data_IF_702433901987
#
_entry.id   IF_702433901987
#
_cell.length_a   1.000
_cell.length_b   1.000
_cell.length_c   1.000
_cell.angle_alpha   90.00
_cell.angle_beta   90.00
_cell.angle_gamma   90.00
#
_symmetry.space_group_name_H-M   'P 1'
#
loop_
_entity.id
_entity.type
_entity.pdbx_description
1 polymer ?
#
# COMPACT_ATOMS: atom_id res chain seq x y z
N UNK A 1 -57.08 -9.81 43.45
CA UNK A 1 -56.08 -9.64 42.49
C UNK A 1 -56.26 -9.52 42.03
N UNK A 2 -55.28 -8.42 41.98
CA UNK A 2 -55.25 -6.54 41.15
C UNK A 2 -54.45 -6.79 40.02
N UNK A 3 -54.59 -5.47 39.11
CA UNK A 3 -55.66 -5.28 37.29
C UNK A 3 -54.55 -4.96 36.87
N UNK A 4 -54.58 -4.93 35.42
CA UNK A 4 -53.74 -3.36 34.29
C UNK A 4 -54.93 -3.44 33.21
N UNK A 5 -55.39 -2.20 33.62
CA UNK A 5 -56.29 -0.76 33.17
C UNK A 5 -55.29 -0.53 31.77
N UNK A 6 -56.56 -0.55 30.94
CA UNK A 6 -56.39 0.02 29.52
C UNK A 6 -56.18 2.04 29.45
N UNK A 7 -55.17 2.53 29.34
CA UNK A 7 -55.27 3.78 29.00
C UNK A 7 -54.35 3.81 27.82
N UNK A 8 -54.83 4.72 26.90
CA UNK A 8 -54.54 5.46 25.62
C UNK A 8 -54.10 6.63 26.56
N UNK A 9 -52.61 6.71 25.24
CA UNK A 9 -51.87 8.67 25.19
C UNK A 9 -51.11 8.11 24.13
N UNK A 10 -51.89 8.97 22.97
CA UNK A 10 -51.53 9.79 21.90
C UNK A 10 -50.08 10.24 22.05
N UNK A 11 -49.75 9.39 20.34
CA UNK A 11 -48.32 10.08 19.78
C UNK A 11 -48.33 11.28 19.35
N UNK A 12 -47.92 12.79 19.48
CA UNK A 12 -47.62 13.77 19.02
C UNK A 12 -46.61 13.72 17.82
N UNK A 13 -46.74 14.32 16.46
CA UNK A 13 -45.80 14.17 15.49
C UNK A 13 -45.35 15.82 16.19
N UNK A 14 -44.05 15.37 15.55
CA UNK A 14 -43.02 17.36 15.39
C UNK A 14 -42.17 16.62 14.52
N UNK A 15 -41.82 17.22 13.09
CA UNK A 15 -40.52 17.09 12.38
C UNK A 15 -39.29 17.42 12.41
N UNK A 16 -38.47 17.50 12.25
CA UNK A 16 -36.59 17.74 12.26
C UNK A 16 -36.10 17.14 11.00
N UNK A 17 -35.96 18.06 9.92
CA UNK A 17 -35.02 18.29 9.05
C UNK A 17 -33.85 17.12 8.73
N UNK A 18 -33.95 16.53 7.42
CA UNK A 18 -33.13 15.89 6.34
C UNK A 18 -32.37 16.97 6.11
N UNK A 19 -30.67 16.92 6.84
CA UNK A 19 -29.49 17.74 6.05
C UNK A 19 -29.09 16.65 5.34
N UNK A 20 -29.02 17.50 3.55
CA UNK A 20 -28.69 16.53 2.44
C UNK A 20 -26.87 16.79 2.37
N UNK A 21 -26.36 15.51 2.53
CA UNK A 21 -24.79 15.48 2.60
C UNK A 21 -24.34 14.55 1.45
N UNK A 22 -24.23 15.41 -0.06
CA UNK A 22 -23.96 14.81 -1.31
C UNK A 22 -22.84 13.66 -1.21
N UNK A 23 -23.28 12.51 -2.01
CA UNK A 23 -22.88 11.59 -1.90
C UNK A 23 -21.98 11.80 -3.70
N UNK A 24 -20.91 12.43 -3.84
CA UNK A 24 -20.19 12.35 -4.87
C UNK A 24 -19.35 11.16 -5.11
N UNK A 25 -19.68 10.27 -5.69
CA UNK A 25 -18.81 9.44 -6.83
C UNK A 25 -17.37 9.38 -7.04
N UNK A 26 -17.02 8.26 -5.90
CA UNK A 26 -15.54 7.19 -6.11
C UNK A 26 -15.84 5.96 -6.88
N UNK A 27 -16.08 6.44 -7.93
CA UNK A 27 -15.72 5.03 -8.68
C UNK A 27 -15.07 5.04 -9.89
N UNK A 28 -14.15 3.83 -10.11
CA UNK A 28 -13.11 3.93 -10.89
C UNK A 28 -11.61 4.02 -10.22
N UNK A 29 -11.24 2.93 -10.28
CA UNK A 29 -10.98 1.68 -10.75
C UNK A 29 -9.58 0.75 -10.45
N UNK A 30 -9.95 -0.49 -10.04
CA UNK A 30 -9.37 -1.43 -9.76
C UNK A 30 -9.08 -1.91 -10.92
N UNK A 31 -8.14 -1.71 -11.87
CA UNK A 31 -8.08 -2.25 -12.97
C UNK A 31 -6.23 -2.39 -13.52
N UNK A 32 -5.56 -3.35 -13.42
CA UNK A 32 -4.15 -3.42 -14.19
C UNK A 32 -3.07 -3.16 -13.18
N UNK A 33 -3.35 -3.89 -12.21
CA UNK A 33 -1.55 -4.71 -11.75
C UNK A 33 -1.38 -5.81 -11.60
N UNK A 34 -1.38 -6.71 -12.93
CA UNK A 34 -0.89 -7.74 -13.51
C UNK A 34 -1.24 -7.49 -14.87
N UNK A 35 0.09 -7.05 -15.24
CA UNK A 35 0.89 -7.50 -16.66
C UNK A 35 2.19 -7.36 -16.79
N UNK A 36 2.92 -8.32 -16.94
CA UNK A 36 4.49 -7.82 -17.26
C UNK A 36 4.51 -7.25 -18.36
N UNK A 37 5.54 -6.71 -18.27
CA UNK A 37 7.00 -6.27 -19.48
C UNK A 37 8.37 -5.97 -18.74
N UNK A 38 9.34 -6.42 -18.82
CA UNK A 38 10.81 -7.16 -18.67
C UNK A 38 11.16 -5.60 -19.26
N UNK A 39 12.52 -5.63 -18.72
CA UNK A 39 13.67 -4.67 -18.96
C UNK A 39 14.93 -5.49 -17.91
N UNK A 40 15.76 -5.73 -18.97
CA UNK A 40 17.31 -6.73 -18.81
C UNK A 40 17.82 -5.07 -18.47
N UNK A 41 19.33 -5.19 -17.64
CA UNK A 41 20.59 -6.27 -17.66
C UNK A 41 21.28 -5.90 -16.59
N UNK A 42 21.98 -6.60 -16.26
CA UNK A 42 23.42 -6.33 -15.24
C UNK A 42 23.69 -7.07 -14.04
N UNK A 43 24.65 -8.05 -13.67
CA UNK A 43 25.93 -8.65 -14.00
C UNK A 43 26.15 -10.08 -12.99
N UNK A 44 26.80 -10.71 -13.99
CA UNK A 44 27.26 -11.88 -13.62
C UNK A 44 27.68 -12.82 -12.52
N UNK A 45 27.24 -14.52 -12.83
CA UNK A 45 28.99 -15.08 -13.24
C UNK A 45 28.49 -16.35 -13.62
N UNK A 46 29.55 -16.87 -14.66
CA UNK A 46 29.94 -18.25 -14.52
C UNK A 46 29.19 -19.64 -15.11
N UNK A 47 29.49 -20.39 -16.36
CA UNK A 47 29.64 -21.78 -16.73
C UNK A 47 28.31 -22.51 -17.43
N UNK A 48 28.39 -22.78 -18.42
CA UNK A 48 29.49 -24.20 -19.23
C UNK A 48 28.74 -24.09 -20.71
N UNK A 49 29.73 -24.41 -21.51
CA UNK A 49 29.41 -24.77 -22.88
C UNK A 49 27.99 -25.42 -23.37
N UNK A 50 27.75 -24.72 -24.77
CA UNK A 50 27.81 -25.87 -25.78
C UNK A 50 27.40 -24.84 -26.93
N UNK A 51 28.51 -25.36 -28.24
CA UNK A 51 28.67 -24.62 -29.45
C UNK A 51 26.94 -24.52 -30.15
N UNK A 52 26.85 -23.67 -31.22
CA UNK A 52 26.87 -23.87 -32.79
C UNK A 52 27.07 -23.05 -33.89
N UNK A 53 27.89 -22.71 -34.31
CA UNK A 53 28.12 -22.20 -35.82
C UNK A 53 27.40 -20.85 -36.20
N UNK A 54 28.67 -20.12 -37.02
CA UNK A 54 29.06 -19.42 -38.20
C UNK A 54 28.21 -18.53 -38.18
N UNK A 55 28.78 -17.22 -38.03
CA UNK A 55 29.37 -16.13 -39.48
C UNK A 55 29.31 -15.06 -39.39
N UNK A 56 30.73 -14.12 -39.26
CA UNK A 56 31.09 -12.96 -39.51
C UNK A 56 31.10 -12.39 -41.03
N UNK A 57 30.98 -11.20 -41.82
CA UNK A 57 31.50 -10.11 -40.82
C UNK A 57 30.74 -8.67 -40.41
N UNK A 58 31.64 -7.81 -39.59
CA UNK A 58 31.63 -6.44 -40.01
C UNK A 58 29.81 -6.18 -40.10
N UNK A 59 29.15 -5.06 -39.07
CA UNK A 59 28.73 -3.89 -39.21
C UNK A 59 29.21 -3.25 -37.99
N UNK A 60 30.16 -2.76 -37.80
CA UNK A 60 30.75 -1.45 -36.63
C UNK A 60 29.36 -0.23 -36.59
N UNK A 61 28.42 -0.63 -35.84
CA UNK A 61 27.37 0.50 -35.16
C UNK A 61 28.39 1.21 -34.34
N UNK A 62 29.13 2.09 -34.57
CA UNK A 62 29.85 3.47 -34.17
C UNK A 62 28.50 4.16 -33.85
N UNK A 63 28.28 3.73 -32.04
CA UNK A 63 27.23 4.95 -31.65
C UNK A 63 28.60 6.00 -31.00
N UNK A 64 28.18 7.02 -31.93
CA UNK A 64 28.56 8.33 -31.48
C UNK A 64 27.76 8.71 -30.51
N UNK A 65 28.04 8.67 -29.07
CA UNK A 65 27.87 9.06 -28.19
C UNK A 65 28.03 10.38 -27.84
N UNK A 66 27.28 11.34 -28.81
CA UNK A 66 27.17 12.74 -28.82
C UNK A 66 26.23 13.41 -27.34
N UNK A 67 27.46 13.11 -26.51
CA UNK A 67 27.54 13.88 -24.76
C UNK A 67 26.77 15.44 -25.66
N UNK A 68 25.86 16.24 -26.02
CA UNK A 68 25.43 17.25 -25.50
C UNK A 68 24.66 17.19 -23.87
N UNK A 69 26.18 18.03 -23.36
CA UNK A 69 25.83 18.06 -21.86
C UNK A 69 24.23 18.69 -21.47
N UNK A 70 23.60 18.45 -21.07
CA UNK A 70 22.28 18.75 -20.33
C UNK A 70 22.85 19.26 -18.89
N UNK A 71 22.57 20.75 -19.37
CA UNK A 71 22.86 21.79 -17.91
C UNK A 71 22.00 21.39 -17.22
N UNK A 72 22.35 21.19 -15.69
CA UNK A 72 21.52 20.79 -14.45
C UNK A 72 20.53 21.65 -14.60
N UNK A 73 19.14 21.43 -14.63
CA UNK A 73 17.72 22.28 -14.66
C UNK A 73 18.35 23.04 -13.49
N UNK A 74 17.57 24.17 -12.70
CA UNK A 74 17.72 24.23 -11.85
C UNK A 74 16.44 23.89 -10.69
N UNK A 75 16.51 24.24 -9.36
CA UNK A 75 15.44 23.58 -8.72
C UNK A 75 14.16 24.90 -8.72
N UNK A 76 14.31 25.87 -9.23
CA UNK A 76 13.02 26.79 -9.42
C UNK A 76 12.42 26.27 -10.83
N UNK A 77 13.45 26.02 -12.00
CA UNK A 77 12.68 25.55 -12.89
C UNK A 77 11.96 24.01 -13.56
N UNK A 78 11.93 23.05 -12.33
CA UNK A 78 11.79 22.28 -12.28
C UNK A 78 9.98 22.21 -11.88
N UNK A 79 9.91 23.62 -10.80
CA UNK A 79 9.03 23.45 -10.17
C UNK A 79 7.73 24.15 -11.73
N UNK A 80 8.53 24.89 -12.23
CA UNK A 80 7.36 25.30 -13.12
C UNK A 80 6.97 24.58 -14.26
N UNK A 81 8.00 23.55 -14.72
CA UNK A 81 7.99 22.66 -15.76
C UNK A 81 6.85 21.77 -14.94
N UNK A 82 6.89 21.28 -13.70
CA UNK A 82 5.81 20.31 -13.39
C UNK A 82 4.48 21.13 -12.82
N UNK A 83 4.70 22.66 -12.76
CA UNK A 83 3.52 23.36 -12.78
C UNK A 83 2.86 23.02 -11.38
N UNK A 84 3.90 23.55 -10.53
CA UNK A 84 3.16 22.97 -8.99
C UNK A 84 3.97 24.05 -7.78
N UNK A 85 3.85 24.38 -7.07
CA UNK A 85 3.96 25.66 -6.24
C UNK A 85 5.36 24.99 -5.17
N UNK A 86 6.32 25.71 -5.16
CA UNK A 86 7.23 25.63 -3.87
C UNK A 86 7.05 25.12 -2.97
N UNK A 87 5.45 25.28 -2.02
CA UNK A 87 5.07 24.74 -0.81
C UNK A 87 4.36 23.35 -1.85
N UNK A 88 4.32 23.25 -2.18
CA UNK A 88 2.96 21.82 -2.57
C UNK A 88 3.43 20.73 -1.54
N UNK A 89 2.32 19.58 -1.82
CA UNK A 89 2.39 18.22 -0.95
C UNK A 89 3.30 16.99 -2.05
N UNK A 90 3.41 16.65 -1.31
CA UNK A 90 4.37 14.97 -1.83
C UNK A 90 2.68 14.37 -2.93
N UNK A 91 1.50 14.70 -2.43
CA UNK A 91 0.58 14.24 -3.37
C UNK A 91 0.12 15.01 -4.36
N UNK A 92 0.54 15.96 -4.46
CA UNK A 92 0.56 16.89 -5.52
C UNK A 92 1.58 16.81 -6.44
N UNK A 93 2.41 16.80 -6.13
CA UNK A 93 4.45 16.34 -6.43
C UNK A 93 3.98 15.52 -7.66
N UNK A 94 3.44 14.01 -7.20
CA UNK A 94 3.08 13.58 -7.97
C UNK A 94 2.40 13.27 -9.17
N UNK A 95 0.93 13.94 -8.62
CA UNK A 95 -0.37 13.84 -9.37
C UNK A 95 0.01 14.74 -10.69
N UNK A 96 1.21 15.78 -10.52
CA UNK A 96 1.38 16.89 -11.17
C UNK A 96 2.23 15.96 -12.10
N UNK A 97 3.40 15.45 -11.79
CA UNK A 97 4.31 14.24 -12.44
C UNK A 97 3.23 13.23 -13.76
N UNK A 98 2.49 12.53 -12.81
CA UNK A 98 1.38 11.72 -13.32
C UNK A 98 0.65 12.17 -14.48
N UNK A 99 0.11 13.24 -14.58
CA UNK A 99 -0.57 13.83 -15.49
C UNK A 99 0.06 14.66 -16.91
N UNK A 100 1.69 15.08 -16.61
CA UNK A 100 2.25 15.37 -17.66
C UNK A 100 3.18 14.58 -18.39
N UNK A 101 3.66 13.38 -17.58
CA UNK A 101 3.55 12.00 -18.64
C UNK A 101 2.58 11.62 -19.01
N UNK A 102 1.54 11.44 -18.87
CA UNK A 102 0.13 11.05 -19.56
C UNK A 102 -0.04 12.14 -21.21
N UNK A 103 0.20 13.46 -20.50
CA UNK A 103 0.22 14.69 -21.67
C UNK A 103 1.45 13.97 -22.84
N UNK A 104 2.21 13.72 -22.80
CA UNK A 104 3.85 13.32 -23.17
C UNK A 104 4.34 12.03 -23.74
N UNK A 105 3.26 11.30 -23.12
CA UNK A 105 3.47 9.81 -23.47
C UNK A 105 3.85 9.74 -25.31
N UNK A 106 4.57 9.18 -25.45
CA UNK A 106 4.63 9.07 -27.19
C UNK A 106 3.27 8.44 -27.74
N UNK A 107 2.94 7.38 -27.02
CA UNK A 107 1.63 6.82 -27.57
C UNK A 107 0.38 7.59 -27.43
N UNK A 108 0.15 8.59 -26.97
CA UNK A 108 -0.36 9.54 -26.98
C UNK A 108 -0.12 10.98 -27.53
N UNK A 109 1.19 11.46 -27.93
CA UNK A 109 1.37 12.79 -28.36
C UNK A 109 1.79 12.29 -29.99
N UNK A 110 1.11 13.30 -30.55
CA UNK A 110 0.79 13.08 -31.91
C UNK A 110 2.86 13.77 -32.84
N UNK A 111 3.51 14.65 -31.70
CA UNK A 111 4.64 15.23 -32.08
C UNK A 111 5.77 14.64 -31.24
N UNK A 112 6.00 13.18 -31.86
CA UNK A 112 7.33 12.12 -31.60
C UNK A 112 8.57 13.26 -30.71
N UNK A 113 8.94 13.91 -31.47
CA UNK A 113 10.47 14.87 -31.72
C UNK A 113 10.21 15.53 -30.47
N UNK A 114 8.83 15.89 -30.29
CA UNK A 114 8.90 16.84 -28.54
C UNK A 114 8.55 16.65 -27.50
N UNK A 115 7.56 15.17 -27.91
CA UNK A 115 7.14 14.11 -26.83
C UNK A 115 8.46 14.24 -25.63
N UNK A 116 9.37 13.27 -26.43
CA UNK A 116 10.80 12.93 -25.74
C UNK A 116 11.23 13.64 -25.45
N UNK A 117 11.29 14.97 -25.80
CA UNK A 117 12.66 16.27 -24.99
C UNK A 117 11.42 16.42 -23.89
N UNK A 118 10.43 16.75 -23.85
CA UNK A 118 9.56 17.18 -22.61
C UNK A 118 9.20 16.29 -21.20
N UNK A 119 9.46 14.81 -21.75
CA UNK A 119 9.25 13.31 -20.90
C UNK A 119 10.68 13.61 -19.85
N UNK A 120 11.86 14.00 -20.60
CA UNK A 120 12.86 13.94 -19.90
C UNK A 120 12.98 15.27 -19.48
N UNK A 121 12.29 15.97 -19.38
CA UNK A 121 12.61 17.33 -18.59
C UNK A 121 11.24 17.40 -17.48
N UNK A 122 10.64 16.96 -17.79
CA UNK A 122 9.53 16.26 -16.51
C UNK A 122 10.29 15.44 -15.39
N UNK A 123 10.78 14.39 -16.08
CA UNK A 123 11.45 13.37 -15.30
C UNK A 123 12.37 13.84 -14.31
N UNK A 124 13.11 14.52 -15.50
CA UNK A 124 14.89 15.16 -14.46
C UNK A 124 13.98 16.25 -13.37
N UNK A 125 12.93 17.37 -13.29
CA UNK A 125 12.12 17.83 -12.72
C UNK A 125 11.45 17.36 -11.50
N UNK A 126 11.10 15.93 -11.86
CA UNK A 126 10.63 15.26 -10.44
C UNK A 126 11.49 15.17 -9.77
N UNK A 127 12.94 14.73 -10.53
CA UNK A 127 13.66 13.69 -9.42
C UNK A 127 14.73 14.64 -8.40
N UNK A 128 14.63 16.44 -9.07
CA UNK A 128 15.17 17.47 -8.40
C UNK A 128 14.17 17.82 -7.22
N UNK A 129 13.13 17.89 -7.61
CA UNK A 129 11.87 18.53 -6.69
C UNK A 129 12.22 17.44 -5.26
N UNK A 130 11.89 15.63 -5.77
CA UNK A 130 11.88 15.01 -4.70
C UNK A 130 13.29 14.72 -3.86
N UNK A 131 14.29 15.39 -4.47
CA UNK A 131 15.24 14.46 -3.28
C UNK A 131 15.39 16.12 -2.32
N UNK A 132 14.42 17.23 -2.04
CA UNK A 132 14.72 18.47 -1.24
C UNK A 132 13.74 17.40 0.24
N UNK A 133 15.20 17.85 1.49
CA UNK A 133 14.73 17.26 2.74
C UNK A 133 13.31 17.42 3.00
N UNK A 134 12.63 18.49 2.06
CA UNK A 134 10.63 18.52 2.22
C UNK A 134 9.72 17.29 1.89
N UNK A 135 10.61 16.54 1.25
CA UNK A 135 10.05 15.76 0.70
C UNK A 135 11.06 14.28 1.30
N UNK A 136 12.04 14.26 1.73
CA UNK A 136 12.49 13.06 2.24
C UNK A 136 11.71 12.44 3.65
N UNK A 137 11.40 13.38 4.18
CA UNK A 137 11.07 13.38 5.54
C UNK A 137 9.16 12.28 5.22
N UNK A 138 8.81 12.74 4.06
CA UNK A 138 7.65 11.78 3.68
C UNK A 138 7.91 10.87 2.79
N UNK A 139 8.88 9.72 3.26
CA UNK A 139 8.99 8.61 2.96
C UNK A 139 7.85 7.34 3.95
N UNK A 140 6.32 8.28 3.65
CA UNK A 140 5.60 6.61 3.57
C UNK A 140 5.23 6.21 2.24
N UNK A 141 6.28 5.20 1.62
CA UNK A 141 5.85 4.27 1.16
C UNK A 141 6.02 5.06 -0.50
N UNK A 142 7.51 4.81 -1.19
CA UNK A 142 8.00 4.74 -2.37
C UNK A 142 9.46 4.38 -2.14
N UNK A 143 9.85 3.58 -1.52
CA UNK A 143 10.70 2.49 -1.82
C UNK A 143 11.23 1.51 -3.09
N UNK A 144 9.48 1.88 -3.65
CA UNK A 144 9.32 0.46 -4.43
C UNK A 144 9.87 -0.86 -3.66
N UNK A 145 9.90 -1.05 -2.62
CA UNK A 145 10.39 -2.19 -1.51
C UNK A 145 8.58 -2.77 -0.80
N UNK A 146 8.64 -3.97 -1.52
CA UNK A 146 7.27 -4.89 -0.93
C UNK A 146 7.12 -4.83 0.44
N UNK A 147 6.51 -4.27 1.27
CA UNK A 147 6.36 -4.56 2.89
C UNK A 147 6.10 -6.07 3.51
N UNK A 148 5.97 -6.88 2.36
CA UNK A 148 5.96 -8.00 2.41
C UNK A 148 6.98 -8.74 2.42
N UNK A 149 7.81 -8.39 1.73
CA UNK A 149 9.91 -8.43 1.46
C UNK A 149 10.30 -7.91 2.56
N UNK A 150 9.89 -7.10 2.50
CA UNK A 150 11.34 -6.50 3.62
C UNK A 150 10.45 -4.94 4.99
N UNK A 151 10.01 -5.97 5.80
CA UNK A 151 8.84 -5.35 6.57
C UNK A 151 9.60 -4.06 7.40
N UNK A 152 8.75 -2.66 7.82
CA UNK A 152 9.22 -1.77 8.42
C UNK A 152 9.73 -1.39 9.29
N UNK A 153 8.85 -2.72 10.30
CA UNK A 153 9.03 -2.39 11.77
C UNK A 153 8.94 -4.01 12.21
N UNK A 154 8.98 -3.68 13.76
CA UNK A 154 8.38 -5.36 14.32
C UNK A 154 7.09 -5.49 14.06
N UNK A 155 6.44 -6.72 13.76
CA UNK A 155 5.05 -6.64 13.68
C UNK A 155 4.43 -6.79 14.88
N UNK A 156 3.91 -5.66 15.16
CA UNK A 156 2.78 -5.50 16.59
C UNK A 156 1.79 -5.41 16.69
N UNK A 157 1.44 -4.93 15.06
CA UNK A 157 0.11 -4.54 14.99
C UNK A 157 -0.82 -6.26 14.85
N UNK A 158 -2.01 -6.05 14.91
CA UNK A 158 -3.01 -7.28 14.56
C UNK A 158 -4.28 -7.07 13.63
N UNK A 159 -3.98 -8.10 12.65
CA UNK A 159 -5.47 -8.48 12.00
C UNK A 159 -5.54 -9.72 12.15
N UNK A 160 -6.70 -9.14 11.74
CA UNK A 160 -7.87 -10.05 12.06
C UNK A 160 -8.70 -10.75 10.92
N UNK A 161 -8.16 -12.19 10.62
CA UNK A 161 -9.24 -12.42 9.01
C UNK A 161 -10.58 -13.04 9.41
N UNK A 162 -11.40 -12.02 8.81
CA UNK A 162 -12.67 -12.24 9.22
C UNK A 162 -13.50 -13.06 8.38
N UNK A 163 -13.06 -13.83 7.12
CA UNK A 163 -13.47 -14.96 6.59
C UNK A 163 -13.20 -16.18 6.98
N UNK A 164 -12.38 -16.58 8.28
CA UNK A 164 -12.28 -17.45 9.18
C UNK A 164 -12.55 -17.48 10.27
N UNK A 165 -13.06 -16.49 10.80
CA UNK A 165 -13.50 -16.37 11.90
C UNK A 165 -14.57 -16.67 12.36
N UNK A 166 -15.02 -17.90 13.54
CA UNK A 166 -15.99 -18.13 13.97
C UNK A 166 -17.01 -16.95 14.61
N UNK A 167 -16.14 -16.15 15.41
CA UNK A 167 -17.00 -14.53 15.81
C UNK A 167 -17.57 -15.36 17.21
N UNK A 168 -18.73 -14.70 17.59
CA UNK A 168 -19.30 -14.78 19.17
C UNK A 168 -19.55 -16.23 19.17
N UNK A 169 -19.51 -17.16 18.78
CA UNK A 169 -19.84 -18.60 19.08
C UNK A 169 -18.27 -19.57 19.30
N UNK A 170 -17.19 -18.76 19.34
CA UNK A 170 -16.06 -19.26 19.22
C UNK A 170 -15.63 -20.02 20.36
N UNK A 171 -15.22 -21.44 20.57
CA UNK A 171 -14.52 -21.83 21.95
C UNK A 171 -14.10 -20.91 22.68
N UNK A 172 -12.54 -20.42 21.95
CA UNK A 172 -11.55 -19.78 22.32
C UNK A 172 -11.42 -18.75 22.34
N UNK A 173 -12.86 -17.74 22.55
CA UNK A 173 -12.88 -16.54 21.80
C UNK A 173 -11.83 -15.52 22.63
N UNK A 174 -11.11 -14.56 21.53
CA UNK A 174 -10.34 -13.58 21.85
C UNK A 174 -11.32 -12.51 22.46
N UNK A 175 -12.05 -12.21 22.38
CA UNK A 175 -12.69 -10.86 23.36
C UNK A 175 -13.50 -11.22 24.69
N UNK A 176 -13.43 -12.58 24.18
CA UNK A 176 -13.97 -12.60 25.72
C UNK A 176 -12.45 -12.57 26.53
N UNK A 177 -10.78 -13.36 26.07
CA UNK A 177 -10.15 -13.41 26.57
C UNK A 177 -9.11 -11.72 27.18
N UNK A 178 -9.67 -11.08 25.87
CA UNK A 178 -9.08 -10.03 26.05
C UNK A 178 -10.25 -8.62 25.27
N UNK A 179 -10.88 -8.26 26.05
CA UNK A 179 -12.06 -7.33 26.00
C UNK A 179 -11.74 -5.77 25.35
N UNK A 180 -10.16 -5.43 26.25
CA UNK A 180 -10.06 -4.39 25.58
C UNK A 180 -8.95 -4.21 24.35
N UNK A 181 -8.97 -5.48 23.81
CA UNK A 181 -8.03 -5.61 22.23
C UNK A 181 -8.78 -6.17 21.72
N UNK A 182 -10.11 -6.47 21.67
CA UNK A 182 -10.72 -7.15 20.52
C UNK A 182 -11.89 -6.68 20.97
N UNK A 183 -12.89 -6.47 19.99
CA UNK A 183 -14.72 -6.46 20.01
C UNK A 183 -15.42 -7.48 18.66
N UNK A 184 -16.22 -7.29 18.96
CA UNK A 184 -17.48 -7.95 17.99
C UNK A 184 -17.57 -7.45 16.98
N UNK A 185 -17.54 -7.20 15.86
CA UNK A 185 -18.56 -6.51 14.84
C UNK A 185 -19.87 -6.39 14.76
N UNK A 186 -20.91 -5.40 14.38
CA UNK A 186 -22.14 -5.79 15.00
C UNK A 186 -22.77 -6.27 13.81
N UNK A 187 -22.44 -6.13 12.71
CA UNK A 187 -23.04 -6.91 11.08
C UNK A 187 -22.36 -7.91 11.05
N UNK A 188 -21.16 -8.56 11.02
CA UNK A 188 -20.81 -9.72 10.82
C UNK A 188 -20.62 -10.70 12.13
N UNK A 189 -20.69 -10.42 12.69
CA UNK A 189 -20.63 -11.22 14.45
C UNK A 189 -18.94 -11.48 14.88
N UNK A 190 -17.75 -11.40 13.84
CA UNK A 190 -16.87 -11.68 13.62
C UNK A 190 -15.96 -11.03 14.88
N UNK A 191 -14.50 -11.13 14.91
CA UNK A 191 -13.77 -10.54 15.90
C UNK A 191 -12.86 -8.91 14.88
N UNK A 192 -12.45 -8.00 16.01
CA UNK A 192 -12.29 -7.04 15.24
C UNK A 192 -10.98 -7.11 16.15
N UNK A 193 -9.44 -6.34 15.96
CA UNK A 193 -8.94 -5.92 16.69
C UNK A 193 -8.95 -4.16 16.83
N UNK A 194 -8.76 -3.74 18.22
CA UNK A 194 -9.57 -2.24 18.96
C UNK A 194 -8.71 -1.71 19.13
N UNK A 195 -7.56 -2.23 19.79
CA UNK A 195 -6.09 -1.65 19.57
C UNK A 195 -4.70 -2.40 18.36
N UNK A 196 -4.01 -1.82 18.45
CA UNK A 196 -3.08 -1.43 17.61
C UNK A 196 -1.42 -1.86 18.02
N UNK A 197 -0.59 -2.13 17.55
CA UNK A 197 1.09 -2.09 18.39
C UNK A 197 1.04 -2.68 19.67
N UNK A 198 0.55 -3.23 20.38
CA UNK A 198 0.36 -3.97 21.75
C UNK A 198 1.15 -5.62 21.37
N UNK A 199 1.79 -6.47 20.35
CA UNK A 199 2.23 -7.21 20.40
C UNK A 199 2.82 -8.34 21.03
N UNK A 200 3.54 -7.39 22.16
CA UNK A 200 4.62 -8.01 22.71
C UNK A 200 3.69 -8.20 24.02
N UNK A 201 2.38 -7.87 24.33
CA UNK A 201 1.61 -7.93 25.58
C UNK A 201 1.31 -9.55 25.85
N UNK A 202 1.80 -10.32 26.80
CA UNK A 202 1.43 -11.71 27.25
C UNK A 202 -0.02 -12.04 26.87
N UNK A 203 -0.99 -11.24 27.29
CA UNK A 203 -2.77 -11.58 27.09
C UNK A 203 -2.89 -11.59 25.34
N UNK A 204 -2.36 -10.45 24.75
CA UNK A 204 -2.83 -10.79 23.22
C UNK A 204 -2.34 -11.92 22.56
N UNK A 205 -0.66 -12.37 23.20
CA UNK A 205 -0.20 -13.33 22.48
C UNK A 205 -0.98 -14.61 22.80
N UNK A 206 -1.47 -14.75 23.87
CA UNK A 206 -2.38 -15.92 24.19
C UNK A 206 -3.24 -15.93 23.63
N UNK A 207 -3.87 -14.87 23.80
CA UNK A 207 -4.97 -14.53 22.42
C UNK A 207 -5.24 -14.90 21.21
N UNK A 208 -3.73 -14.39 20.90
CA UNK A 208 -3.87 -14.71 19.33
C UNK A 208 -3.40 -16.13 18.85
N UNK A 209 -2.57 -16.63 19.45
CA UNK A 209 -2.10 -17.76 19.33
C UNK A 209 -3.32 -19.19 19.79
N UNK A 210 -3.93 -18.67 20.39
CA UNK A 210 -5.35 -20.06 21.26
C UNK A 210 -6.36 -19.79 20.39
N UNK A 211 -5.92 -19.18 19.01
CA UNK A 211 -7.58 -18.87 17.79
C UNK A 211 -7.26 -20.32 17.36
N UNK A 212 -8.47 -21.32 17.02
CA UNK A 212 -8.27 -22.35 16.77
C UNK A 212 -8.49 -22.36 15.15
N UNK A 213 -9.08 -21.15 14.71
CA UNK A 213 -9.06 -21.14 13.11
C UNK A 213 -7.67 -20.17 12.38
N UNK A 214 -6.69 -19.49 13.84
CA UNK A 214 -5.34 -19.25 13.54
C UNK A 214 -5.83 -18.07 12.38
N UNK A 215 -7.09 -17.24 12.73
CA UNK A 215 -7.26 -16.05 11.88
C UNK A 215 -6.82 -14.81 12.44
N UNK A 216 -6.15 -14.44 13.50
CA UNK A 216 -5.39 -13.45 14.21
C UNK A 216 -3.95 -13.79 14.00
N UNK A 217 -3.61 -12.51 13.11
CA UNK A 217 -1.62 -12.35 12.98
C UNK A 217 -1.44 -11.13 13.40
N UNK A 218 0.04 -11.56 13.72
CA UNK A 218 1.14 -9.88 14.03
C UNK A 218 1.22 -9.75 12.40
N UNK A 219 0.99 -8.49 12.54
CA UNK A 219 1.86 -7.62 11.14
C UNK A 219 2.30 -6.33 11.08
N UNK A 220 3.25 -5.79 10.49
CA UNK A 220 3.07 -4.34 10.12
C UNK A 220 2.06 -3.47 9.95
N UNK A 221 2.05 -2.30 10.58
CA UNK A 221 1.11 -1.29 10.30
C UNK A 221 1.10 -1.31 8.57
N UNK A 222 2.07 -1.20 7.61
CA UNK A 222 1.41 -1.21 6.48
C UNK A 222 1.01 -2.59 5.58
N UNK A 223 2.00 -3.42 6.09
CA UNK A 223 1.14 -4.98 5.93
C UNK A 223 -0.55 -5.18 6.00
N UNK A 224 -1.10 -4.32 7.52
CA UNK A 224 -2.15 -4.46 8.20
C UNK A 224 -3.27 -3.41 6.81
N UNK A 225 -2.49 -2.34 6.71
CA UNK A 225 -3.46 -1.51 5.50
C UNK A 225 -4.06 -2.39 4.79
N UNK A 226 -2.86 -2.75 3.48
CA UNK A 226 -2.71 -3.73 2.38
C UNK A 226 -4.39 -4.83 2.95
N UNK A 227 -3.81 -5.61 4.00
CA UNK A 227 -4.48 -6.75 4.39
C UNK A 227 -5.99 -6.76 4.54
N UNK A 228 -6.32 -4.94 5.19
CA UNK A 228 -7.75 -5.03 5.55
C UNK A 228 -8.46 -4.66 4.13
N UNK A 229 -7.78 -3.49 3.26
CA UNK A 229 -8.48 -3.35 1.97
C UNK A 229 -8.52 -4.57 1.51
N UNK A 230 -7.81 -5.53 1.19
CA UNK A 230 -8.22 -6.64 0.40
C UNK A 230 -9.02 -7.47 0.92
N UNK A 231 -9.07 -7.49 2.50
CA UNK A 231 -10.51 -8.41 2.99
C UNK A 231 -11.94 -7.61 2.73
N UNK A 232 -11.36 -6.47 3.21
CA UNK A 232 -12.88 -5.40 2.82
C UNK A 232 -13.16 -5.90 1.09
N UNK A 233 -12.57 -6.08 -0.13
CA UNK A 233 -13.08 -6.30 -1.42
C UNK A 233 -13.61 -7.75 -1.06
N UNK A 234 -12.85 -8.59 -0.80
CA UNK A 234 -13.39 -10.35 -0.27
C UNK A 234 -14.90 -9.94 0.30
N UNK A 235 -15.43 -9.08 1.01
CA UNK A 235 -16.46 -9.01 2.11
C UNK A 235 -17.30 -8.55 1.15
N UNK A 236 -17.11 -7.45 0.49
CA UNK A 236 -18.09 -6.35 -0.37
C UNK A 236 -18.43 -7.44 -1.74
N UNK A 237 -17.49 -8.32 -2.75
CA UNK A 237 -18.14 -8.81 -3.71
C UNK A 237 -17.24 -10.18 -4.05
N UNK A 238 -18.57 -11.43 -3.05
CA UNK A 238 -18.51 -12.63 -2.75
C UNK A 238 -17.66 -13.64 -4.38
N UNK A 239 -18.40 -12.88 -5.19
CA UNK A 239 -18.92 -13.63 -6.67
C UNK A 239 -16.96 -13.80 -7.35
N UNK A 240 -16.12 -13.02 -7.15
CA UNK A 240 -14.65 -13.55 -7.19
C UNK A 240 -13.76 -13.72 -6.12
N UNK A 241 -14.16 -13.53 -5.04
CA UNK A 241 -13.88 -13.68 -3.62
C UNK A 241 -12.91 -15.28 -3.82
N UNK A 242 -12.85 -15.89 -3.85
CA UNK A 242 -11.93 -17.10 -4.12
C UNK A 242 -10.50 -16.68 -4.90
N UNK A 243 -10.11 -16.09 -5.72
CA UNK A 243 -8.82 -15.41 -6.13
C UNK A 243 -7.93 -14.29 -4.95
N UNK A 244 -9.28 -13.48 -5.02
CA UNK A 244 -8.56 -12.17 -3.90
C UNK A 244 -8.29 -12.88 -2.46
N UNK A 245 -9.11 -14.15 -1.64
CA UNK A 245 -9.11 -15.07 -0.54
C UNK A 245 -7.68 -15.66 -0.53
N UNK A 246 -7.67 -16.40 -2.36
CA UNK A 246 -5.95 -16.87 -2.36
C UNK A 246 -4.85 -15.70 -1.87
N UNK A 247 -4.73 -14.65 -2.62
CA UNK A 247 -4.00 -13.94 -2.54
C UNK A 247 -3.66 -12.86 -1.23
N UNK A 248 -4.85 -13.28 -0.23
CA UNK A 248 -4.74 -12.68 1.01
C UNK A 248 -4.07 -13.89 2.03
N UNK A 249 -4.63 -15.22 1.43
CA UNK A 249 -3.57 -16.44 2.56
C UNK A 249 -2.39 -16.36 2.10
N UNK A 250 -1.79 -16.46 0.54
CA UNK A 250 -0.67 -15.85 0.41
C UNK A 250 0.23 -14.59 1.19
N UNK A 251 -0.27 -13.65 1.00
CA UNK A 251 0.54 -12.49 1.50
C UNK A 251 0.42 -12.40 3.25
N UNK A 252 -0.64 -13.06 4.48
CA UNK A 252 -0.16 -13.61 5.24
C UNK A 252 0.88 -14.36 5.97
N UNK A 253 0.89 -15.41 4.53
CA UNK A 253 1.57 -16.69 5.40
C UNK A 253 3.40 -16.11 4.63
N UNK A 254 3.23 -14.95 3.36
CA UNK A 254 4.42 -14.26 3.44
C UNK A 254 4.53 -13.07 4.92
N UNK A 255 3.68 -12.95 5.37
CA UNK A 255 4.14 -11.41 6.48
C UNK A 255 4.45 -12.31 7.62
N UNK A 256 4.02 -13.68 7.70
CA UNK A 256 4.18 -14.25 8.90
C UNK A 256 5.96 -14.65 8.66
N UNK A 257 6.42 -15.49 7.37
CA UNK A 257 7.77 -15.43 7.47
C UNK A 257 8.44 -14.74 7.75
N UNK A 258 8.48 -13.22 7.06
CA UNK A 258 9.22 -12.46 7.12
C UNK A 258 9.34 -11.36 8.48
N UNK A 259 8.36 -11.24 8.80
CA UNK A 259 8.22 -10.56 10.43
C UNK A 259 9.29 -11.43 11.53
N UNK A 260 9.05 -12.90 11.47
CA UNK A 260 9.56 -13.33 12.17
C UNK A 260 11.80 -13.63 11.97
N UNK A 261 11.98 -12.91 11.36
CA UNK A 261 13.23 -12.49 10.78
C UNK A 261 13.35 -10.75 10.30
N UNK A 262 12.78 -10.66 10.76
CA UNK A 262 12.91 -8.94 10.78
C UNK A 262 14.04 -8.31 11.95
N UNK A 263 14.92 -7.75 12.07
CA UNK A 263 15.95 -7.27 13.07
C UNK A 263 16.40 -5.58 12.62
N UNK A 264 16.11 -4.66 13.64
CA UNK A 264 15.77 -4.18 13.87
C UNK A 264 17.50 -3.06 13.71
N UNK A 265 17.60 -2.34 12.08
CA UNK A 265 18.46 -1.90 12.60
C UNK A 265 19.32 -0.69 13.50
N UNK A 266 20.70 -1.28 14.20
CA UNK A 266 21.64 -0.69 15.03
C UNK A 266 21.69 0.70 14.76
N UNK A 267 21.14 1.68 15.15
CA UNK A 267 20.69 2.98 15.62
C UNK A 267 22.75 2.80 15.43
N UNK A 268 23.04 4.01 14.48
CA UNK A 268 24.04 4.32 14.78
C UNK A 268 24.61 5.90 15.61
N UNK A 269 24.88 5.79 16.51
CA UNK A 269 25.14 6.87 17.60
C UNK A 269 25.80 8.00 16.92
N UNK A 270 24.61 9.18 17.14
CA UNK A 270 25.76 10.28 16.44
C UNK A 270 26.20 11.03 17.67
N UNK A 271 27.71 10.41 18.41
CA UNK A 271 28.49 11.10 19.00
C UNK A 271 28.75 12.67 18.76
N UNK A 272 27.24 13.82 19.87
CA UNK A 272 27.59 14.71 19.25
C UNK A 272 29.33 15.34 19.96
N UNK A 273 30.09 15.54 18.81
CA UNK A 273 31.16 16.43 19.03
C UNK A 273 30.33 18.39 19.27
N UNK A 274 31.04 18.23 20.64
CA UNK A 274 31.35 19.54 21.14
C UNK A 274 32.58 20.05 21.88
#
# INVERSE_FOLDING_TARGET
MEPLVLRNTTLCFAPISKTLISSNNISKGFSTLFSSFPFISNKSLAHNQICLQSCHPSFTLHCKDNGRGEYPLSVSSAYEILGVSPDCSLLELKSAFRSKVKQYHPDVSKDAQNSDAMIRQVISAYEIISKNPQFSDTDRDDSGVDPFDEPECEALDIFVNETLCIGKGCPFSCVKAMPNAFSFDKWTGTARATIQGQGNDYGIQNAVSGCPRNCIHFVTPSQRIILEELLNSIMESPVDATAEANILYSLITKAKFENSRYQKPKEKNQQSSF
#
